data_IF_144951067620
#
_entry.id   IF_144951067620
#
_cell.length_a   1.000
_cell.length_b   1.000
_cell.length_c   1.000
_cell.angle_alpha   90.00
_cell.angle_beta   90.00
_cell.angle_gamma   90.00
#
_symmetry.space_group_name_H-M   'P 1'
#
loop_
_entity.id
_entity.type
_entity.pdbx_description
1 polymer ?
#
# COMPACT_ATOMS: atom_id res chain seq x y z
N UNK A 1 7.54 -22.96 -1.24
CA UNK A 1 7.27 -21.55 -1.15
C UNK A 1 6.31 -21.04 0.17
N UNK A 2 6.60 -20.39 1.07
CA UNK A 2 6.00 -19.93 1.76
C UNK A 2 5.78 -18.48 0.90
N UNK A 3 4.34 -17.98 1.48
CA UNK A 3 4.38 -16.49 0.99
C UNK A 3 4.28 -15.57 2.24
N UNK A 4 4.87 -14.63 2.16
CA UNK A 4 5.01 -13.63 3.74
C UNK A 4 3.64 -12.97 3.02
N UNK A 5 2.87 -12.74 4.23
CA UNK A 5 2.03 -12.17 4.04
C UNK A 5 1.99 -10.64 4.95
N UNK A 6 1.65 -9.66 5.00
CA UNK A 6 1.35 -8.52 5.57
C UNK A 6 0.16 -7.57 5.50
N UNK A 7 -1.05 -7.91 6.10
CA UNK A 7 -2.02 -7.69 6.08
C UNK A 7 -2.20 -6.59 7.57
N UNK A 8 -2.65 -5.15 7.16
CA UNK A 8 -2.78 -4.41 8.68
C UNK A 8 -3.56 -3.67 8.18
N UNK A 9 -5.03 -3.81 9.11
CA UNK A 9 -6.05 -3.32 8.84
C UNK A 9 -6.86 -2.07 10.22
N UNK A 10 -6.31 -1.12 9.73
CA UNK A 10 -6.72 0.23 10.86
C UNK A 10 -7.69 1.35 10.45
N UNK A 11 -8.51 1.62 11.87
CA UNK A 11 -9.45 2.62 11.41
C UNK A 11 -8.56 4.00 11.53
N UNK A 12 -8.39 4.95 10.34
CA UNK A 12 -7.59 6.22 10.22
C UNK A 12 -8.82 7.32 9.92
N UNK A 13 -7.74 8.79 10.59
CA UNK A 13 -8.76 9.89 9.83
C UNK A 13 -7.95 10.22 8.10
N UNK A 14 -8.96 10.39 7.83
CA UNK A 14 -8.72 10.85 5.98
C UNK A 14 -7.41 11.42 5.89
N UNK A 15 -6.99 12.16 6.61
CA UNK A 15 -5.64 13.60 7.26
C UNK A 15 -4.35 12.12 6.94
N UNK A 16 -4.39 11.36 7.76
CA UNK A 16 -3.25 10.07 8.09
C UNK A 16 -3.51 9.43 7.05
N UNK A 17 -4.45 9.06 6.40
CA UNK A 17 -4.36 8.18 5.20
C UNK A 17 -3.70 8.82 3.98
N UNK A 18 -3.85 10.44 3.87
CA UNK A 18 -3.49 11.07 2.91
C UNK A 18 -1.55 11.26 3.31
N UNK A 19 -1.09 11.49 4.45
CA UNK A 19 0.21 11.18 4.91
C UNK A 19 0.72 9.17 4.77
N UNK A 20 -0.12 8.39 4.50
CA UNK A 20 -0.05 7.13 4.73
C UNK A 20 0.53 6.76 2.60
N UNK A 21 -0.68 7.63 2.34
CA UNK A 21 -0.27 7.06 1.00
C UNK A 21 1.01 8.12 -0.31
N UNK A 22 1.25 9.33 0.83
CA UNK A 22 2.46 10.09 0.29
C UNK A 22 4.04 9.62 0.77
N UNK A 23 3.94 8.73 2.20
CA UNK A 23 5.04 8.01 1.90
C UNK A 23 5.51 6.85 1.42
N UNK A 24 3.91 6.05 0.66
CA UNK A 24 3.99 5.18 -0.34
C UNK A 24 4.60 5.95 -1.60
N UNK A 25 3.92 6.92 -2.07
CA UNK A 25 4.57 7.47 -3.29
C UNK A 25 5.76 7.63 -3.28
N UNK A 26 6.27 7.93 -1.98
CA UNK A 26 7.94 8.68 -2.22
C UNK A 26 8.97 7.26 -2.19
N UNK A 27 8.24 6.50 -1.43
CA UNK A 27 8.69 5.05 -1.48
C UNK A 27 9.28 4.63 -2.96
N UNK A 28 8.51 4.60 -3.87
CA UNK A 28 8.10 4.17 -5.11
C UNK A 28 8.89 5.18 -5.69
N UNK A 29 9.14 6.30 -6.01
CA UNK A 29 9.10 7.36 -6.45
C UNK A 29 10.77 7.40 -6.45
N UNK A 30 11.29 7.35 -5.18
CA UNK A 30 13.52 7.74 -4.65
C UNK A 30 13.51 6.36 -4.69
N UNK A 31 13.42 5.18 -4.07
CA UNK A 31 13.67 4.11 -3.35
C UNK A 31 13.65 2.95 -4.41
N UNK A 32 13.07 2.83 -4.81
CA UNK A 32 12.01 1.54 -6.00
C UNK A 32 12.37 0.46 -5.04
N UNK A 33 11.75 0.71 -3.71
CA UNK A 33 11.58 -0.25 -2.67
C UNK A 33 10.52 0.19 -1.79
N UNK A 34 9.40 -0.84 -1.56
CA UNK A 34 8.85 -0.59 -0.31
C UNK A 34 9.26 -1.46 0.74
N UNK A 35 9.21 -0.74 1.76
CA UNK A 35 9.96 -0.87 3.08
C UNK A 35 8.69 -1.04 4.60
N UNK A 36 8.34 -1.90 4.94
CA UNK A 36 7.51 -2.54 6.08
C UNK A 36 7.51 -3.15 7.12
N UNK A 37 7.56 -2.69 8.07
CA UNK A 37 7.79 -3.11 9.78
C UNK A 37 6.59 -3.51 10.86
N UNK A 38 7.45 -5.08 10.82
CA UNK A 38 6.42 -6.28 12.05
C UNK A 38 7.03 -6.82 12.88
N UNK A 39 6.59 -6.46 13.82
CA UNK A 39 7.25 -7.25 15.00
C UNK A 39 8.71 -7.05 15.15
N UNK A 40 9.12 -5.42 14.84
CA UNK A 40 10.72 -5.20 15.05
C UNK A 40 11.14 -5.63 13.73
N UNK A 41 10.96 -6.45 12.89
CA UNK A 41 11.34 -6.96 11.93
C UNK A 41 10.98 -5.80 10.50
N UNK A 42 11.91 -5.49 9.55
CA UNK A 42 11.87 -4.24 8.40
C UNK A 42 12.26 -5.54 7.21
N UNK A 43 11.02 -5.24 6.77
CA UNK A 43 11.03 -5.86 5.25
C UNK A 43 11.04 -5.18 4.44
N UNK A 44 12.30 -5.16 2.87
CA UNK A 44 12.29 -4.68 2.08
C UNK A 44 12.20 -5.37 0.82
N UNK A 45 11.03 -4.68 -0.19
CA UNK A 45 10.72 -5.27 -1.45
C UNK A 45 10.79 -4.52 -2.48
N UNK A 46 11.44 -4.99 -3.15
CA UNK A 46 11.95 -4.46 -4.48
C UNK A 46 10.76 -4.26 -5.62
N UNK A 47 10.69 -2.64 -6.18
CA UNK A 47 9.72 -3.04 -6.82
C UNK A 47 10.73 -2.16 -8.31
N UNK A 48 10.00 -3.13 -9.32
CA UNK A 48 10.57 -2.70 -10.62
C UNK A 48 10.26 -1.46 -11.77
N UNK A 49 10.89 -1.09 -12.81
CA UNK A 49 10.74 0.23 -13.40
C UNK A 49 9.50 0.18 -13.81
N UNK A 50 8.24 -1.11 -13.83
CA UNK A 50 6.91 -0.79 -14.69
C UNK A 50 6.22 -1.61 -13.87
N UNK A 51 4.99 -1.33 -13.39
CA UNK A 51 3.70 -2.42 -12.37
C UNK A 51 2.84 -2.33 -12.78
N UNK A 52 1.40 -3.23 -12.40
CA UNK A 52 0.21 -2.75 -12.81
C UNK A 52 -0.07 -1.94 -11.89
N UNK A 53 -0.76 -1.02 -12.38
CA UNK A 53 -1.50 -0.50 -11.12
C UNK A 53 -3.15 -0.26 -11.57
N UNK A 54 -3.96 -0.99 -10.40
CA UNK A 54 -5.82 -1.15 -10.14
C UNK A 54 -6.22 -0.05 -9.70
N UNK A 55 -6.48 0.32 -10.14
CA UNK A 55 -7.87 2.02 -8.96
C UNK A 55 -9.62 1.32 -9.30
N UNK A 56 -10.00 0.52 -7.93
CA UNK A 56 -11.68 0.48 -7.96
C UNK A 56 -11.82 1.45 -7.07
N UNK A 57 -12.91 2.17 -7.71
CA UNK A 57 -14.20 2.80 -6.73
C UNK A 57 -15.42 2.03 -6.97
N UNK A 58 -16.24 1.99 -5.41
CA UNK A 58 -17.32 0.86 -5.22
C UNK A 58 -17.72 1.81 -4.05
N UNK A 59 -18.98 2.22 -4.83
CA UNK A 59 -20.14 2.94 -4.10
C UNK A 59 -21.45 2.65 -4.23
N UNK A 60 -21.63 1.90 -3.03
CA UNK A 60 -22.95 1.62 -2.71
C UNK A 60 -23.88 2.52 -1.86
N UNK A 61 -25.28 1.81 -1.48
CA UNK A 61 -26.13 2.87 -0.25
C UNK A 61 -25.24 2.93 0.64
N UNK A 62 -24.78 1.98 1.34
CA UNK A 62 -24.42 3.03 2.86
C UNK A 62 -22.95 2.28 2.65
N UNK A 63 -21.98 1.78 2.17
CA UNK A 63 -20.29 1.76 1.88
C UNK A 63 -20.08 2.31 0.69
N UNK A 64 -18.54 2.46 1.08
CA UNK A 64 -17.95 3.49 0.08
C UNK A 64 -16.70 2.97 0.39
N UNK A 65 -16.05 2.58 -0.95
CA UNK A 65 -14.68 1.82 -0.83
C UNK A 65 -14.19 2.05 -1.86
N UNK A 66 -12.63 2.27 -1.72
CA UNK A 66 -11.66 2.74 -2.93
C UNK A 66 -10.29 1.86 -2.61
N UNK A 67 -10.25 1.00 -3.32
CA UNK A 67 -9.05 -0.18 -3.22
C UNK A 67 -8.06 0.65 -4.61
N UNK A 68 -6.74 0.85 -3.91
CA UNK A 68 -5.34 1.55 -4.53
C UNK A 68 -4.37 -0.64 -5.04
N UNK A 69 -4.03 -1.07 -5.80
CA UNK A 69 -3.25 -2.20 -5.99
C UNK A 69 -2.24 -1.68 -6.89
N UNK A 70 -1.07 -2.86 -6.41
CA UNK A 70 -0.06 -2.63 -7.13
C UNK A 70 0.62 -3.58 -7.52
N UNK A 71 0.86 -4.66 -8.81
CA UNK A 71 1.10 -6.27 -8.82
C UNK A 71 2.81 -5.80 -9.72
N UNK A 72 3.43 -6.36 -9.46
CA UNK A 72 4.98 -7.24 -10.24
C UNK A 72 5.10 -8.51 -9.53
#
# INVERSE_FOLDING_TARGET
MEILEVEVKERLRREAVAERLRDLADMLARHNELEFERGGMRFKVKVPDEVELKVELEVESDERELEIELKW
#
